data_IF_552133080992
#
_entry.id   IF_552133080992
#
_cell.length_a   1.000
_cell.length_b   1.000
_cell.length_c   1.000
_cell.angle_alpha   90.00
_cell.angle_beta   90.00
_cell.angle_gamma   90.00
#
_symmetry.space_group_name_H-M   'P 1'
#
loop_
_entity.id
_entity.type
_entity.pdbx_description
1 polymer ?
#
# COMPACT_ATOMS: atom_id res chain seq x y z
N UNK A 1 -22.78 5.98 14.07
CA UNK A 1 -23.36 4.95 13.20
C UNK A 1 -22.17 3.88 12.96
N UNK A 2 -22.64 2.85 13.05
CA UNK A 2 -21.61 1.66 12.53
C UNK A 2 -22.71 0.72 11.84
N UNK A 3 -22.60 0.45 10.40
CA UNK A 3 -23.76 -0.02 9.86
C UNK A 3 -22.13 -1.58 9.85
N UNK A 4 -23.12 -2.44 10.38
CA UNK A 4 -21.56 -3.87 10.69
C UNK A 4 -22.01 -4.23 9.46
N UNK A 5 -20.98 -3.63 8.68
CA UNK A 5 -20.60 -4.16 7.08
C UNK A 5 -19.27 -5.13 7.19
N UNK A 6 -19.63 -6.70 6.56
CA UNK A 6 -18.92 -7.64 6.54
C UNK A 6 -18.69 -7.82 5.23
N UNK A 7 -16.98 -7.65 4.73
CA UNK A 7 -16.91 -7.49 3.72
C UNK A 7 -16.18 -8.62 3.48
N UNK A 8 -16.23 -9.23 2.33
CA UNK A 8 -14.38 -10.22 2.12
C UNK A 8 -13.73 -9.79 1.14
N UNK A 9 -12.59 -9.09 1.25
CA UNK A 9 -11.64 -8.65 0.45
C UNK A 9 -10.03 -9.12 0.41
N UNK A 10 -9.89 -9.13 -0.89
CA UNK A 10 -8.35 -9.72 -0.88
C UNK A 10 -7.11 -8.51 -0.22
N UNK A 11 -6.44 -8.49 0.81
CA UNK A 11 -5.33 -8.04 1.34
C UNK A 11 -4.74 -7.43 0.13
N UNK A 12 -4.22 -6.42 -0.22
CA UNK A 12 -3.20 -5.32 -1.34
C UNK A 12 -2.13 -5.62 -0.97
N UNK A 13 -1.47 -6.32 0.23
CA UNK A 13 0.10 -6.91 0.38
C UNK A 13 0.03 -8.24 0.38
N UNK A 14 -0.47 -8.70 1.10
CA UNK A 14 -0.33 -10.51 1.13
C UNK A 14 -0.84 -11.29 0.27
N UNK A 15 -2.27 -10.95 -0.43
CA UNK A 15 -3.14 -11.21 -0.98
C UNK A 15 -4.15 -12.60 -0.48
N UNK A 16 -4.26 -12.84 0.73
CA UNK A 16 -5.09 -13.02 1.78
C UNK A 16 -6.55 -12.80 1.39
N UNK A 17 -7.55 -13.55 1.64
CA UNK A 17 -8.90 -12.88 2.05
C UNK A 17 -9.42 -12.86 3.40
N UNK A 18 -9.82 -11.88 3.54
CA UNK A 18 -10.19 -11.26 4.99
C UNK A 18 -11.47 -10.51 5.04
N UNK A 19 -11.98 -10.86 6.33
CA UNK A 19 -13.62 -9.67 6.38
C UNK A 19 -12.97 -8.59 6.98
N UNK A 20 -13.61 -7.44 6.61
CA UNK A 20 -13.17 -6.02 6.50
C UNK A 20 -14.46 -5.72 6.94
N UNK A 21 -14.92 -4.92 7.96
CA UNK A 21 -15.59 -4.15 8.51
C UNK A 21 -16.05 -2.73 8.00
N UNK A 22 -15.12 -2.07 7.11
CA UNK A 22 -15.47 -0.87 6.50
C UNK A 22 -14.59 -0.94 5.16
N UNK A 23 -15.38 -0.01 4.09
CA UNK A 23 -15.49 0.12 2.75
C UNK A 23 -13.83 0.61 2.54
N UNK A 24 -12.99 1.08 3.41
CA UNK A 24 -11.63 1.46 2.97
C UNK A 24 -10.82 0.76 3.80
N UNK A 25 -10.83 -0.21 4.19
CA UNK A 25 -10.08 -1.29 5.00
C UNK A 25 -9.62 -2.16 3.56
N UNK A 26 -8.37 -1.46 2.65
CA UNK A 26 -7.80 -2.40 2.22
C UNK A 26 -6.55 -3.78 2.33
N UNK A 27 -6.16 -3.50 4.20
CA UNK A 27 -5.24 -4.41 4.43
C UNK A 27 -5.58 -5.04 5.83
N UNK A 28 -5.48 -6.73 5.42
CA UNK A 28 -5.93 -7.59 6.39
C UNK A 28 -5.34 -7.36 7.96
N UNK A 29 -4.35 -6.86 8.22
CA UNK A 29 -3.84 -6.51 9.46
C UNK A 29 -3.01 -5.00 9.58
N UNK A 30 -2.57 -4.56 10.53
CA UNK A 30 -1.23 -3.28 10.50
C UNK A 30 -0.42 -3.75 10.16
N UNK A 31 0.21 -5.27 10.04
CA UNK A 31 1.64 -5.49 9.51
C UNK A 31 1.64 -5.03 8.01
N UNK A 32 0.46 -5.84 7.40
CA UNK A 32 0.69 -5.52 6.14
C UNK A 32 0.30 -4.00 5.26
N UNK A 33 -0.47 -3.39 6.24
CA UNK A 33 -0.05 -1.81 5.91
C UNK A 33 0.87 -1.54 6.49
N UNK A 34 1.54 -1.98 7.44
CA UNK A 34 2.82 -0.95 7.59
C UNK A 34 4.16 -1.32 6.65
N UNK A 35 4.15 -2.53 5.96
CA UNK A 35 5.18 -2.81 5.20
C UNK A 35 4.35 -2.25 4.33
N UNK A 36 3.66 -2.57 3.36
CA UNK A 36 2.74 -1.50 2.20
C UNK A 36 3.35 -0.03 2.35
N UNK A 37 2.80 0.35 3.09
CA UNK A 37 3.61 2.14 3.71
C UNK A 37 5.02 2.37 3.67
N UNK A 38 5.81 1.40 4.36
CA UNK A 38 7.28 1.15 4.65
C UNK A 38 7.84 1.25 3.11
N UNK A 39 6.91 0.24 2.00
CA UNK A 39 7.42 -0.09 0.74
C UNK A 39 7.28 0.71 -0.40
N UNK A 40 5.89 1.35 -0.06
CA UNK A 40 5.61 3.10 -0.94
C UNK A 40 7.13 4.25 -0.73
N UNK A 41 7.54 4.29 0.32
CA UNK A 41 8.28 5.16 0.95
C UNK A 41 9.52 5.14 0.03
N UNK A 42 10.32 3.90 0.34
CA UNK A 42 11.43 3.32 -0.56
C UNK A 42 11.42 2.89 -1.94
N UNK A 43 9.92 2.71 -2.69
CA UNK A 43 10.07 3.10 -4.17
C UNK A 43 10.16 4.93 -4.19
N UNK A 44 9.28 5.40 -3.59
CA UNK A 44 9.02 7.20 -4.04
C UNK A 44 10.91 7.45 -3.71
N UNK A 45 11.83 6.99 -2.54
CA UNK A 45 13.05 7.07 -2.74
C UNK A 45 14.37 6.94 -3.83
N UNK A 46 13.92 5.42 -4.35
CA UNK A 46 14.30 5.14 -5.48
C UNK A 46 13.96 5.97 -6.43
N UNK A 47 12.32 6.04 -6.75
CA UNK A 47 12.40 6.80 -8.07
C UNK A 47 12.89 8.54 -8.22
N UNK A 48 13.34 9.02 -6.68
CA UNK A 48 13.59 10.28 -6.90
C UNK A 48 14.77 10.76 -7.05
N UNK A 49 15.43 9.36 -6.99
CA UNK A 49 17.13 8.93 -6.87
C UNK A 49 17.05 8.83 -8.39
N UNK A 50 16.57 8.02 -9.36
CA UNK A 50 16.49 7.57 -10.75
C UNK A 50 15.98 8.99 -11.38
N UNK A 51 15.16 9.71 -10.83
CA UNK A 51 14.86 10.79 -11.82
C UNK A 51 16.08 12.04 -11.90
N UNK A 52 16.86 11.60 -10.47
CA UNK A 52 17.54 12.92 -10.71
C UNK A 52 19.04 12.79 -11.27
N UNK A 53 19.23 11.11 -11.51
CA UNK A 53 20.20 10.61 -12.69
C UNK A 53 19.49 10.92 -14.17
N UNK A 54 18.39 10.64 -14.15
CA UNK A 54 17.79 10.59 -15.66
C UNK A 54 18.06 12.26 -15.94
N UNK A 55 17.71 13.01 -15.26
CA UNK A 55 17.94 14.42 -15.26
C UNK A 55 19.12 15.35 -15.55
N UNK A 56 20.72 14.32 -15.23
CA UNK A 56 21.73 14.79 -15.42
C UNK A 56 22.52 13.83 -16.81
N UNK A 57 21.97 13.06 -17.18
CA UNK A 57 22.10 12.57 -18.32
C UNK A 57 21.47 12.70 -19.47
N UNK A 58 20.79 14.07 -19.60
CA UNK A 58 19.87 14.39 -20.69
C UNK A 58 21.02 15.65 -21.28
N UNK A 59 21.39 15.62 -22.54
CA UNK A 59 22.81 16.36 -22.72
C UNK A 59 21.87 17.29 -23.21
#
# INVERSE_FOLDING_TARGET
>A
MASNIDIQKKCEWCGVIFTAHKTSTAYCSHRCANLAYKERVRKKRVQEFQLKFDEEAKP
#
